data_IF_459609737467
#
_entry.id   IF_459609737467
#
_cell.length_a   1.000
_cell.length_b   1.000
_cell.length_c   1.000
_cell.angle_alpha   90.00
_cell.angle_beta   90.00
_cell.angle_gamma   90.00
#
_symmetry.space_group_name_H-M   'P 1'
#
loop_
_entity.id
_entity.type
_entity.pdbx_description
1 polymer ?
#
# COMPACT_ATOMS: atom_id res chain seq x y z
N UNK A 1 -16.73 2.47 7.62
CA UNK A 1 -16.04 1.34 7.56
C UNK A 1 -15.51 0.85 8.84
N UNK A 2 -15.86 -0.09 9.20
CA UNK A 2 -15.89 -0.77 10.69
C UNK A 2 -13.97 -0.77 10.40
N UNK A 3 -13.51 -1.23 12.30
CA UNK A 3 -12.06 -1.65 12.22
C UNK A 3 -11.80 -3.08 11.47
N UNK A 4 -12.69 -3.91 11.25
CA UNK A 4 -12.87 -5.32 10.98
C UNK A 4 -12.85 -5.12 9.40
N UNK A 5 -13.63 -4.12 8.58
CA UNK A 5 -13.49 -4.02 7.12
C UNK A 5 -12.01 -3.75 6.97
N UNK A 6 -11.50 -2.75 7.77
CA UNK A 6 -10.81 -1.77 7.43
C UNK A 6 -9.05 -2.85 7.48
N UNK A 7 -9.15 -3.63 8.31
CA UNK A 7 -7.53 -5.05 8.89
C UNK A 7 -8.04 -5.90 7.86
N UNK A 8 -9.03 -6.25 6.73
CA UNK A 8 -9.93 -7.18 5.79
C UNK A 8 -9.20 -6.28 4.74
N UNK A 9 -9.65 -5.03 4.16
CA UNK A 9 -9.28 -4.30 2.92
C UNK A 9 -7.68 -4.04 3.07
N UNK A 10 -6.67 -3.75 4.20
CA UNK A 10 -5.48 -3.74 4.30
C UNK A 10 -4.81 -5.05 3.74
N UNK A 11 -5.37 -5.68 4.71
CA UNK A 11 -5.05 -7.46 4.11
C UNK A 11 -4.83 -7.80 2.77
N UNK A 12 -6.13 -7.33 2.47
CA UNK A 12 -6.44 -8.26 0.65
C UNK A 12 -5.30 -7.18 -0.09
N UNK A 13 -4.85 -5.78 0.16
CA UNK A 13 -4.04 -5.18 -0.57
C UNK A 13 -2.57 -5.26 -0.18
N UNK A 14 -2.42 -5.76 0.97
CA UNK A 14 -0.74 -6.68 0.95
C UNK A 14 -0.65 -8.27 0.37
N UNK A 15 -1.56 -8.87 0.61
CA UNK A 15 -1.97 -10.55 -0.25
C UNK A 15 -1.39 -10.15 -1.95
N UNK A 16 -2.43 -8.80 -2.34
CA UNK A 16 -1.92 -8.32 -3.76
C UNK A 16 -0.44 -8.51 -4.00
N UNK A 17 -0.05 -7.13 -3.28
CA UNK A 17 1.57 -6.92 -3.53
C UNK A 17 2.06 -7.65 -3.35
N UNK A 18 1.83 -9.09 -2.64
CA UNK A 18 3.08 -10.01 -2.31
C UNK A 18 2.66 -11.10 -3.37
N UNK A 19 1.71 -11.48 -3.68
CA UNK A 19 1.51 -12.10 -5.25
C UNK A 19 2.14 -11.74 -5.99
N UNK A 20 1.93 -10.60 -6.18
CA UNK A 20 2.76 -9.52 -7.69
C UNK A 20 4.04 -9.42 -7.84
N UNK A 21 4.67 -9.16 -6.67
CA UNK A 21 5.99 -8.70 -6.07
C UNK A 21 6.78 -9.91 -6.61
N UNK A 22 6.08 -11.36 -6.10
CA UNK A 22 6.71 -12.83 -5.86
C UNK A 22 6.77 -13.40 -7.21
N UNK A 23 6.12 -13.02 -8.66
CA UNK A 23 5.61 -13.51 -9.31
C UNK A 23 6.64 -12.98 -10.30
N UNK A 24 6.70 -11.43 -10.29
CA UNK A 24 7.65 -10.39 -10.82
C UNK A 24 9.23 -11.18 -10.46
N UNK A 25 9.63 -11.66 -9.30
CA UNK A 25 11.01 -11.95 -8.51
C UNK A 25 11.32 -13.21 -9.45
N UNK A 26 9.92 -14.21 -9.76
CA UNK A 26 10.57 -15.67 -9.56
C UNK A 26 11.08 -14.96 -11.61
N UNK A 27 9.89 -14.49 -12.21
CA UNK A 27 10.71 -14.60 -13.70
C UNK A 27 11.21 -13.67 -14.11
N UNK A 28 12.26 -12.85 -13.31
CA UNK A 28 13.42 -12.24 -13.56
C UNK A 28 14.54 -13.15 -12.82
N UNK A 29 14.54 -13.97 -12.26
CA UNK A 29 14.79 -14.84 -11.56
C UNK A 29 15.11 -16.08 -12.78
N UNK A 30 14.34 -16.23 -13.67
CA UNK A 30 14.42 -17.14 -14.78
C UNK A 30 14.56 -16.73 -15.65
N UNK A 31 14.88 -15.30 -15.95
CA UNK A 31 15.09 -14.16 -16.81
C UNK A 31 16.80 -14.32 -16.47
N UNK A 32 17.03 -14.14 -15.62
CA UNK A 32 18.77 -13.96 -15.28
C UNK A 32 19.50 -15.48 -15.47
N UNK A 33 18.31 -16.45 -14.80
CA UNK A 33 19.47 -18.22 -15.09
C UNK A 33 19.38 -18.56 -16.48
N UNK A 34 18.66 -17.88 -17.08
CA UNK A 34 18.87 -18.37 -18.78
C UNK A 34 19.77 -17.50 -19.34
N UNK A 35 20.27 -16.50 -18.70
CA UNK A 35 21.66 -15.84 -19.62
C UNK A 35 20.72 -14.84 -20.40
N UNK A 36 19.65 -14.73 -20.68
CA UNK A 36 19.13 -12.94 -21.07
C UNK A 36 18.87 -12.30 -20.39
N UNK A 37 20.58 -11.40 -20.31
CA UNK A 37 20.53 -10.64 -19.45
C UNK A 37 20.52 -9.21 -20.50
N UNK A 38 19.45 -8.98 -20.93
CA UNK A 38 18.51 -7.55 -21.02
C UNK A 38 18.83 -7.21 -20.01
N UNK A 39 19.49 -5.92 -19.44
CA UNK A 39 19.75 -5.24 -18.55
C UNK A 39 18.33 -4.73 -17.63
N UNK A 40 17.88 -5.58 -16.78
CA UNK A 40 16.95 -5.49 -15.79
C UNK A 40 17.30 -4.76 -14.79
N UNK A 41 16.85 -3.70 -14.57
CA UNK A 41 17.45 -2.54 -13.36
C UNK A 41 17.32 -3.01 -12.34
N UNK A 42 17.96 -3.48 -11.25
CA UNK A 42 18.09 -3.81 -9.62
C UNK A 42 17.04 -3.19 -9.32
N UNK A 43 16.85 -1.62 -9.26
CA UNK A 43 15.56 -0.96 -8.38
C UNK A 43 14.05 -1.20 -8.11
N UNK A 44 13.44 -1.62 -9.62
CA UNK A 44 12.49 -2.35 -9.41
C UNK A 44 12.48 -3.53 -8.48
N UNK A 45 13.73 -4.14 -8.63
CA UNK A 45 13.57 -5.44 -8.15
C UNK A 45 13.80 -5.73 -6.71
N UNK A 46 14.74 -4.80 -5.74
CA UNK A 46 14.90 -4.18 -4.84
C UNK A 46 13.32 -3.66 -3.89
N UNK A 47 12.73 -2.75 -4.90
CA UNK A 47 11.57 -2.11 -4.59
C UNK A 47 10.36 -3.09 -4.42
N UNK A 48 10.35 -4.29 -5.36
CA UNK A 48 9.28 -5.57 -4.98
C UNK A 48 9.67 -5.99 -3.40
N UNK A 49 11.27 -6.55 -3.14
CA UNK A 49 11.35 -7.21 -2.48
C UNK A 49 10.53 -6.59 -1.51
N UNK A 50 11.20 -5.50 -0.82
CA UNK A 50 10.78 -4.51 -0.02
C UNK A 50 9.32 -4.32 0.33
N UNK A 51 8.24 -4.10 -1.23
CA UNK A 51 7.12 -4.16 -0.69
C UNK A 51 6.39 -5.84 0.00
N UNK A 52 7.06 -6.77 -0.59
CA UNK A 52 6.81 -8.24 -0.28
C UNK A 52 7.34 -8.63 1.13
N UNK A 53 8.33 -8.04 1.71
CA UNK A 53 8.70 -8.12 3.04
C UNK A 53 7.72 -7.22 4.04
N UNK A 54 7.24 -6.11 3.43
CA UNK A 54 6.68 -4.75 4.02
C UNK A 54 5.16 -5.77 4.58
N UNK A 55 4.82 -6.42 3.51
CA UNK A 55 3.68 -7.22 3.11
C UNK A 55 3.70 -8.55 4.20
N UNK A 56 4.10 -8.73 4.41
CA UNK A 56 4.62 -10.21 5.29
C UNK A 56 4.93 -9.63 6.93
N UNK A 57 5.47 -8.41 7.02
CA UNK A 57 5.60 -7.53 8.64
C UNK A 57 4.27 -7.54 8.83
N UNK A 58 3.48 -6.76 7.53
CA UNK A 58 1.94 -6.12 8.19
C UNK A 58 0.93 -7.40 8.88
N UNK A 59 1.03 -8.60 8.64
CA UNK A 59 0.73 -9.72 9.12
C UNK A 59 1.65 -9.87 10.86
N UNK A 60 2.30 -9.85 11.04
CA UNK A 60 2.86 -9.65 12.20
C UNK A 60 2.90 -8.21 13.23
N UNK A 61 3.52 -7.57 12.80
CA UNK A 61 3.16 -6.35 12.88
C UNK A 61 2.42 -4.77 11.59
N UNK A 62 1.10 -4.66 12.31
CA UNK A 62 0.34 -4.03 10.84
C UNK A 62 0.58 -2.56 10.82
N UNK A 63 0.93 -2.34 12.25
CA UNK A 63 1.24 -0.66 11.74
C UNK A 63 3.17 -0.49 11.12
N UNK A 64 3.83 -1.88 11.30
CA UNK A 64 5.69 -1.59 10.63
C UNK A 64 5.18 -1.88 9.42
N UNK A 65 3.99 -3.23 9.32
CA UNK A 65 4.00 -3.18 7.32
C UNK A 65 3.60 -2.54 6.48
N UNK A 66 2.45 -1.62 7.25
CA UNK A 66 1.59 -0.63 6.76
C UNK A 66 2.47 0.64 6.07
N UNK A 67 3.20 1.25 7.16
CA UNK A 67 4.81 2.18 7.09
C UNK A 67 5.18 1.56 5.95
N UNK A 68 5.85 0.23 6.15
CA UNK A 68 7.26 -0.47 4.99
C UNK A 68 5.86 -0.07 3.39
N UNK A 69 4.93 -0.59 3.33
CA UNK A 69 4.15 -0.80 1.96
C UNK A 69 4.12 1.00 1.26
N UNK A 70 3.82 1.60 2.08
CA UNK A 70 3.46 2.75 1.51
C UNK A 70 4.72 3.56 1.34
N UNK A 71 5.89 3.53 2.27
CA UNK A 71 7.64 3.97 2.06
C UNK A 71 7.72 3.10 0.14
N UNK A 72 7.54 1.83 0.31
CA UNK A 72 8.29 1.45 -1.06
C UNK A 72 7.40 1.73 -2.09
N UNK A 73 6.06 1.68 -1.57
CA UNK A 73 4.76 2.31 -2.90
C UNK A 73 5.31 3.39 -3.77
N UNK A 74 5.45 4.77 -2.63
CA UNK A 74 6.12 5.76 -3.32
C UNK A 74 7.47 5.66 -3.48
N UNK A 75 8.39 4.93 -3.11
CA UNK A 75 10.36 4.41 -3.88
C UNK A 75 9.61 4.15 -5.21
N UNK A 76 8.78 3.09 -5.31
CA UNK A 76 8.37 2.87 -6.60
C UNK A 76 7.79 3.32 -7.89
N UNK A 77 7.14 4.12 -7.10
CA UNK A 77 6.42 5.52 -7.64
C UNK A 77 7.74 6.47 -8.56
N UNK A 78 8.46 6.45 -7.78
CA UNK A 78 9.70 7.56 -8.16
C UNK A 78 10.75 6.79 -8.87
N UNK A 79 10.84 5.28 -8.48
CA UNK A 79 11.72 4.91 -9.81
C UNK A 79 11.37 4.59 -10.66
N UNK A 80 10.21 4.68 -11.34
CA UNK A 80 8.72 4.54 -12.02
C UNK A 80 9.54 5.69 -13.21
N UNK A 81 9.25 6.75 -12.63
CA UNK A 81 8.69 7.96 -13.12
C UNK A 81 8.38 8.07 -14.35
N UNK A 82 8.07 9.32 -15.08
CA UNK A 82 7.62 9.21 -16.58
C UNK A 82 7.58 7.71 -17.69
N UNK A 83 8.95 7.44 -17.24
CA UNK A 83 9.19 6.15 -18.29
C UNK A 83 8.14 4.94 -18.16
N UNK A 84 7.13 4.89 -17.51
CA UNK A 84 5.83 4.38 -17.52
C UNK A 84 5.26 4.41 -17.39
N UNK A 85 4.28 4.95 -17.87
CA UNK A 85 2.50 5.63 -17.33
C UNK A 85 1.86 4.54 -16.74
N UNK A 86 1.50 3.25 -17.19
CA UNK A 86 0.64 2.09 -16.43
C UNK A 86 0.91 1.64 -15.51
N UNK A 87 2.58 2.04 -15.23
CA UNK A 87 3.19 1.50 -13.79
C UNK A 87 3.13 2.40 -12.86
N UNK A 88 3.59 3.61 -12.97
CA UNK A 88 2.92 5.17 -12.42
C UNK A 88 1.18 4.84 -11.73
N UNK A 89 0.47 5.14 -12.72
CA UNK A 89 -0.66 4.49 -12.17
C UNK A 89 -1.19 3.80 -11.43
N UNK A 90 -0.41 2.14 -11.47
CA UNK A 90 -0.66 1.19 -10.53
C UNK A 90 -0.14 1.85 -9.14
N UNK A 91 0.73 2.25 -9.07
CA UNK A 91 1.23 2.39 -7.90
C UNK A 91 0.71 3.76 -6.90
N UNK A 92 0.08 4.43 -7.75
CA UNK A 92 -0.62 5.63 -7.67
C UNK A 92 -2.19 5.24 -6.88
N UNK A 93 -2.40 4.06 -7.66
CA UNK A 93 -3.81 4.11 -7.22
C UNK A 93 -3.53 3.18 -6.06
N UNK A 94 -2.89 2.05 -5.73
CA UNK A 94 -2.28 1.10 -4.71
C UNK A 94 -1.90 2.38 -3.70
N UNK A 95 -1.04 3.26 -3.42
CA UNK A 95 -0.97 3.94 -2.44
C UNK A 95 -2.00 4.66 -1.85
N UNK A 96 -3.29 5.34 -3.25
CA UNK A 96 -4.93 5.82 -2.63
C UNK A 96 -5.39 4.90 -2.13
N UNK A 97 -5.41 3.66 -2.20
CA UNK A 97 -5.47 2.70 -1.42
C UNK A 97 -5.66 2.21 0.06
N UNK A 98 -4.36 2.57 0.06
CA UNK A 98 -3.57 2.36 1.09
C UNK A 98 -4.05 3.64 2.23
N UNK A 99 -4.09 4.59 1.44
CA UNK A 99 -3.94 5.84 2.45
C UNK A 99 -5.44 6.50 2.84
N UNK A 100 -6.90 6.00 1.74
CA UNK A 100 -7.80 6.16 2.12
C UNK A 100 -8.78 5.45 3.57
N UNK A 101 -8.15 4.39 4.00
CA UNK A 101 -8.96 4.48 5.25
C UNK A 101 -8.39 5.19 6.71
N UNK A 102 -7.41 5.86 6.32
CA UNK A 102 -7.22 7.12 7.14
C UNK A 102 -7.12 8.37 6.79
N UNK A 103 -7.33 8.99 5.33
CA UNK A 103 -7.96 10.10 4.64
C UNK A 103 -9.50 9.96 5.42
N UNK A 104 -10.14 9.09 5.31
CA UNK A 104 -11.71 8.14 5.87
C UNK A 104 -11.88 9.14 7.35
N UNK A 105 -11.26 8.32 7.56
CA UNK A 105 -11.45 8.21 9.25
C UNK A 105 -10.64 10.07 9.93
N UNK A 106 -9.63 10.24 9.39
CA UNK A 106 -9.37 12.02 9.95
C UNK A 106 -10.68 12.71 9.26
N UNK A 107 -11.50 12.72 7.88
CA UNK A 107 -12.51 13.56 7.88
C UNK A 107 -14.02 13.20 8.81
N UNK A 108 -14.16 11.88 9.11
CA UNK A 108 -15.23 11.96 10.24
C UNK A 108 -14.87 12.06 11.29
N UNK A 109 -13.69 12.55 11.68
CA UNK A 109 -12.96 13.10 13.48
C UNK A 109 -13.22 14.65 12.98
N UNK A 110 -12.92 15.20 11.73
CA UNK A 110 -13.64 16.58 11.54
C UNK A 110 -14.84 17.09 11.01
N UNK A 111 -15.85 16.09 11.17
CA UNK A 111 -17.06 16.48 10.96
C UNK A 111 -17.49 17.33 12.14
N UNK A 112 -18.01 18.14 12.86
CA UNK A 112 -18.67 19.22 13.81
C UNK A 112 -19.48 18.45 14.76
N UNK A 113 -18.62 18.30 15.67
CA UNK A 113 -19.66 18.12 16.83
C UNK A 113 -20.94 18.50 16.53
N UNK A 114 -22.31 17.64 16.40
CA UNK A 114 -23.66 17.75 16.17
C UNK A 114 -24.09 18.17 17.31
N UNK A 115 -24.24 19.88 17.78
CA UNK A 115 -24.71 21.03 18.99
C UNK A 115 -25.62 19.07 19.75
N UNK A 116 -25.64 19.05 20.83
CA UNK A 116 -26.25 18.25 21.80
C UNK A 116 -27.34 19.59 22.17
N UNK A 117 -28.41 20.01 21.87
CA UNK A 117 -29.42 20.54 22.55
C UNK A 117 -29.45 20.83 23.66
N UNK A 118 -29.42 21.86 24.59
CA UNK A 118 -29.00 21.76 25.99
C UNK A 118 -30.59 21.57 25.91
N UNK A 119 -30.70 20.14 26.93
CA UNK A 119 -31.51 19.63 27.90
C UNK A 119 -32.07 20.96 28.96
N UNK A 120 -33.10 22.37 28.81
CA UNK A 120 -33.31 23.17 29.56
C UNK A 120 -34.12 22.04 30.82
N UNK A 121 -33.66 21.61 31.68
CA UNK A 121 -34.51 21.25 32.68
C UNK A 121 -34.98 22.40 33.56
N UNK A 122 -36.37 22.68 32.78
CA UNK A 122 -37.05 23.49 33.70
C UNK A 122 -37.83 22.76 34.60
N UNK A 123 -38.11 23.29 35.48
CA UNK A 123 -39.64 22.31 37.08
C UNK A 123 -38.26 21.72 37.86
#
# INVERSE_FOLDING_TARGET
MNNNERIWYITAIAALYLVLCSISLVRYAAIDIRGDAGTVSAVPQLLCLGMALSAGAYFIRPQLGHKGLILFTVGALIAAGEANATATFFHLVMLSLLMLPYITARVRQRAPHQTRPAASRGQ
#
